data_IF_402317343591
#
_entry.id   IF_402317343591
#
_cell.length_a   1.000
_cell.length_b   1.000
_cell.length_c   1.000
_cell.angle_alpha   90.00
_cell.angle_beta   90.00
_cell.angle_gamma   90.00
#
_symmetry.space_group_name_H-M   'P 1'
#
loop_
_entity.id
_entity.type
_entity.pdbx_description
1 polymer ?
#
# COMPACT_ATOMS: atom_id res chain seq x y z
N UNK A 1 11.97 10.18 -3.83
CA UNK A 1 11.51 8.57 -3.83
C UNK A 1 10.13 8.64 -3.35
N UNK A 2 9.26 7.18 -4.28
CA UNK A 2 7.91 7.13 -4.30
C UNK A 2 8.44 5.55 -3.07
N UNK A 3 7.21 5.69 -2.35
CA UNK A 3 7.25 4.63 -0.93
C UNK A 3 5.23 3.81 -1.35
N UNK A 4 5.39 2.78 -0.98
CA UNK A 4 4.00 2.56 -1.03
C UNK A 4 4.02 1.34 0.15
N UNK A 5 2.88 1.60 0.83
CA UNK A 5 2.11 0.73 2.16
C UNK A 5 0.45 0.74 2.07
N UNK A 6 0.11 0.14 2.70
CA UNK A 6 -1.68 -0.30 3.72
C UNK A 6 -1.95 -0.97 4.53
N UNK A 7 -2.55 -0.44 5.50
CA UNK A 7 -3.93 -1.28 5.79
C UNK A 7 -2.61 -1.67 7.71
N UNK A 8 -2.20 -0.23 7.36
CA UNK A 8 -1.60 -0.08 9.07
C UNK A 8 -2.16 -0.31 10.56
N UNK A 9 -3.59 -0.27 10.19
CA UNK A 9 -4.82 -0.25 11.40
C UNK A 9 -3.76 0.35 12.65
N UNK A 10 -3.45 1.24 12.75
CA UNK A 10 -2.66 2.19 13.77
C UNK A 10 -4.00 2.26 14.67
N UNK A 11 -3.19 2.07 16.25
CA UNK A 11 -4.44 2.09 17.42
C UNK A 11 -5.62 1.37 17.32
N UNK A 12 -5.83 0.05 16.43
CA UNK A 12 -6.56 -1.20 16.20
C UNK A 12 -6.43 -1.98 17.54
N UNK A 13 -7.30 -2.57 18.00
CA UNK A 13 -6.24 -3.62 19.19
C UNK A 13 -6.76 -5.21 18.53
N UNK A 14 -7.63 -5.12 17.62
CA UNK A 14 -7.96 -6.48 17.03
C UNK A 14 -6.85 -6.99 16.17
N UNK A 15 -5.53 -6.35 15.60
CA UNK A 15 -4.57 -6.43 14.60
C UNK A 15 -3.31 -6.98 15.85
N UNK A 16 -3.51 -7.31 17.08
CA UNK A 16 -2.43 -7.23 18.36
C UNK A 16 -2.98 -8.06 19.39
N UNK A 17 -4.12 -8.29 19.38
CA UNK A 17 -4.50 -8.74 20.97
C UNK A 17 -4.99 -10.11 20.53
N UNK A 18 -4.82 -11.36 21.58
CA UNK A 18 -4.93 -12.38 21.54
C UNK A 18 -5.87 -13.00 20.95
N UNK A 19 -6.26 -14.00 20.36
CA UNK A 19 -7.47 -14.19 19.58
C UNK A 19 -8.59 -13.74 18.94
N UNK A 20 -7.87 -12.01 18.58
CA UNK A 20 -8.50 -11.03 17.78
C UNK A 20 -7.66 -11.25 16.46
N UNK A 21 -6.80 -11.24 16.55
CA UNK A 21 -5.26 -10.95 15.87
C UNK A 21 -6.01 -11.30 14.17
N UNK A 22 -6.59 -11.10 13.30
CA UNK A 22 -6.93 -11.54 12.16
C UNK A 22 -6.08 -12.00 10.99
N UNK A 23 -4.89 -10.97 11.37
CA UNK A 23 -3.66 -11.02 10.07
C UNK A 23 -2.37 -11.81 10.57
N UNK A 24 -2.16 -11.96 11.83
CA UNK A 24 -1.53 -12.73 12.83
C UNK A 24 -0.21 -12.36 12.62
N UNK A 25 -0.38 -10.21 13.35
CA UNK A 25 1.00 -9.55 12.78
C UNK A 25 1.61 -9.98 14.25
N UNK A 26 3.10 -10.23 14.20
CA UNK A 26 3.67 -10.96 14.84
C UNK A 26 4.42 -9.81 16.10
N UNK A 27 3.57 -9.06 16.76
CA UNK A 27 3.40 -8.25 17.88
C UNK A 27 2.22 -8.59 18.99
N UNK A 28 3.08 -7.78 19.87
CA UNK A 28 2.63 -8.77 21.73
C UNK A 28 1.67 -7.54 21.99
N UNK A 29 1.79 -6.12 21.10
CA UNK A 29 1.21 -4.72 22.02
C UNK A 29 1.24 -3.87 20.59
N UNK A 30 -0.08 -3.33 20.74
CA UNK A 30 -0.17 -2.02 19.68
C UNK A 30 1.35 -1.31 20.05
N UNK A 31 1.73 -0.99 21.24
CA UNK A 31 3.13 0.02 21.15
C UNK A 31 3.62 -0.64 20.87
N UNK A 32 4.41 -1.94 21.15
CA UNK A 32 5.19 -2.29 19.89
C UNK A 32 5.26 -2.10 18.70
N UNK A 33 3.93 -2.43 18.05
CA UNK A 33 3.65 -2.40 16.44
C UNK A 33 4.00 -0.84 15.83
N UNK A 34 3.56 -0.04 16.89
CA UNK A 34 3.60 1.38 16.76
C UNK A 34 4.99 1.81 16.51
N UNK A 35 6.00 1.40 17.40
CA UNK A 35 7.46 1.62 17.56
C UNK A 35 7.91 0.94 16.45
N UNK A 36 7.81 -0.03 16.15
CA UNK A 36 8.02 -0.67 15.00
C UNK A 36 8.30 -0.45 13.59
N UNK A 37 6.83 -0.02 13.18
CA UNK A 37 6.05 0.60 11.86
C UNK A 37 6.91 1.85 12.10
N UNK A 38 7.04 2.91 13.18
CA UNK A 38 7.36 4.31 12.64
C UNK A 38 8.95 4.07 12.06
N UNK A 39 9.87 3.26 13.49
CA UNK A 39 11.23 2.55 12.89
C UNK A 39 11.84 2.41 11.71
N UNK A 40 10.54 1.38 11.02
CA UNK A 40 10.42 1.29 9.89
C UNK A 40 10.58 2.09 8.78
N UNK A 41 9.42 3.17 9.02
CA UNK A 41 9.57 3.92 8.16
C UNK A 41 10.51 5.00 7.87
N UNK A 42 10.44 5.21 8.79
CA UNK A 42 11.54 6.80 9.11
C UNK A 42 13.34 6.17 9.21
N UNK A 43 13.17 4.79 8.72
CA UNK A 43 14.63 4.45 8.46
C UNK A 43 14.75 4.45 6.52
N UNK A 44 13.55 4.98 6.40
CA UNK A 44 13.36 4.66 4.70
C UNK A 44 13.04 5.78 4.29
N UNK A 45 12.16 6.64 4.54
CA UNK A 45 11.46 7.78 4.33
C UNK A 45 12.06 8.83 5.00
N UNK A 46 12.80 9.61 4.00
CA UNK A 46 13.06 11.24 4.43
C UNK A 46 12.48 12.58 4.28
N UNK A 47 12.36 13.46 4.67
CA UNK A 47 11.86 14.75 3.98
C UNK A 47 11.77 15.44 2.74
N UNK A 48 12.10 14.67 2.04
CA UNK A 48 11.91 14.80 0.16
C UNK A 48 11.46 14.20 -0.13
N UNK A 49 11.29 13.08 0.29
CA UNK A 49 10.54 11.60 0.04
C UNK A 49 8.26 11.86 -0.48
N UNK A 50 8.45 10.94 -1.38
CA UNK A 50 7.08 10.73 -0.92
C UNK A 50 6.23 9.10 -0.67
N UNK A 51 5.40 9.27 0.44
CA UNK A 51 4.98 8.01 1.17
C UNK A 51 3.10 8.19 0.99
N UNK A 52 2.90 7.11 -0.26
CA UNK A 52 1.41 6.32 -0.48
C UNK A 52 0.91 5.68 0.21
N UNK A 53 -0.14 6.29 1.13
CA UNK A 53 -1.03 5.15 2.22
C UNK A 53 -2.03 4.57 1.15
N UNK A 54 -2.37 3.40 1.08
CA UNK A 54 -3.37 3.04 0.56
C UNK A 54 -4.44 2.53 1.47
N UNK A 55 -4.72 2.98 2.09
CA UNK A 55 -5.98 3.26 2.79
C UNK A 55 -5.64 2.27 4.28
N UNK A 56 -6.64 2.74 5.20
CA UNK A 56 -6.27 2.17 6.64
C UNK A 56 -5.40 2.21 7.65
N UNK A 57 -5.07 3.49 7.62
CA UNK A 57 -4.07 4.03 7.81
C UNK A 57 -4.41 4.07 9.62
N UNK A 58 -4.98 4.59 10.31
CA UNK A 58 -5.67 4.32 11.75
C UNK A 58 -6.96 4.27 11.89
N UNK A 59 -7.60 3.00 12.81
CA UNK A 59 -8.05 3.11 13.40
C UNK A 59 -9.05 4.28 14.25
N UNK A 60 -8.14 5.07 15.00
CA UNK A 60 -8.78 6.38 15.60
C UNK A 60 -8.17 7.35 15.03
N UNK A 61 -9.41 8.56 14.88
CA UNK A 61 -8.11 9.94 14.55
C UNK A 61 -8.76 11.04 15.48
N UNK A 62 -8.02 10.62 16.66
CA UNK A 62 -7.32 11.32 17.76
C UNK A 62 -6.40 12.14 17.99
N UNK A 63 -5.94 12.56 19.20
CA UNK A 63 -4.71 13.22 19.77
C UNK A 63 -3.56 12.36 19.54
N UNK A 64 -3.75 10.78 19.87
CA UNK A 64 -2.47 9.87 19.84
C UNK A 64 -1.82 9.19 18.48
N UNK A 65 -2.92 9.65 17.54
CA UNK A 65 -2.70 9.42 16.02
C UNK A 65 -2.57 10.59 14.99
N UNK A 66 -2.71 11.46 15.82
CA UNK A 66 -2.15 12.64 15.64
C UNK A 66 -0.74 12.73 15.57
N UNK A 67 -0.36 12.78 16.50
CA UNK A 67 1.17 12.50 17.34
C UNK A 67 2.05 11.62 16.74
N UNK A 68 1.26 10.33 16.55
CA UNK A 68 2.12 9.57 15.85
C UNK A 68 2.67 9.73 14.51
N UNK A 69 1.14 9.55 13.98
CA UNK A 69 1.78 10.12 12.13
C UNK A 69 2.26 11.47 12.21
N UNK A 70 2.50 12.87 13.19
CA UNK A 70 3.24 13.82 12.67
C UNK A 70 4.99 13.31 12.86
N UNK A 71 5.07 12.19 13.43
CA UNK A 71 6.49 11.82 13.58
C UNK A 71 6.87 10.55 12.36
N UNK A 72 6.03 10.31 11.50
CA UNK A 72 6.29 10.11 10.07
C UNK A 72 6.95 10.89 9.19
N UNK A 73 7.85 10.38 8.77
CA UNK A 73 8.78 11.30 7.94
C UNK A 73 8.20 11.31 6.42
N UNK A 74 8.33 12.34 5.70
CA UNK A 74 8.07 12.29 3.52
C UNK A 74 6.66 12.77 3.70
N UNK A 75 6.42 13.60 2.43
CA UNK A 75 5.31 13.86 2.26
C UNK A 75 4.17 12.97 1.97
N UNK A 76 2.88 13.01 2.89
CA UNK A 76 2.28 11.99 3.26
C UNK A 76 1.06 11.73 2.00
N UNK A 77 0.50 10.74 1.42
CA UNK A 77 -0.53 10.85 0.44
C UNK A 77 -1.44 9.50 0.98
N UNK A 78 -2.83 10.12 1.42
CA UNK A 78 -3.81 9.27 2.02
C UNK A 78 -4.53 8.40 0.87
N UNK A 79 -4.57 7.83 0.29
CA UNK A 79 -5.95 7.01 -0.75
C UNK A 79 -6.86 6.53 0.52
N UNK A 80 -7.83 7.04 0.17
CA UNK A 80 -8.84 6.76 1.37
C UNK A 80 -9.35 4.82 1.45
N UNK A 81 -8.95 4.34 3.03
CA UNK A 81 -9.42 3.30 2.56
C UNK A 81 -11.16 2.58 3.30
N UNK A 82 -11.69 2.05 3.93
CA UNK A 82 -13.05 1.59 4.29
C UNK A 82 -13.17 2.03 5.92
N UNK A 83 -12.15 2.03 6.65
CA UNK A 83 -11.87 2.72 8.34
C UNK A 83 -11.22 3.77 8.47
N UNK A 84 -10.94 4.60 6.88
CA UNK A 84 -10.04 5.87 6.93
C UNK A 84 -11.33 6.90 7.29
N UNK A 85 -11.80 8.04 8.52
CA UNK A 85 -12.63 8.98 8.70
C UNK A 85 -12.20 9.52 8.97
N UNK A 86 -11.35 10.77 8.14
CA UNK A 86 -10.28 12.05 8.78
C UNK A 86 -11.44 13.30 8.88
N UNK A 87 -11.89 13.00 9.56
CA UNK A 87 -12.78 14.00 10.51
C UNK A 87 -12.15 15.21 11.02
N UNK A 88 -11.10 14.88 11.85
CA UNK A 88 -10.35 16.02 12.90
C UNK A 88 -9.29 17.26 11.67
N UNK A 89 -9.58 18.10 11.53
CA UNK A 89 -8.42 19.25 10.54
C UNK A 89 -7.57 18.46 10.59
N UNK A 90 -6.95 18.88 12.22
CA UNK A 90 -5.37 18.40 12.17
C UNK A 90 -4.74 17.31 11.68
N UNK A 91 -5.87 16.30 11.76
CA UNK A 91 -5.14 15.00 11.62
C UNK A 91 -5.17 15.06 9.95
N UNK A 92 -6.15 15.86 8.95
CA UNK A 92 -5.89 15.93 7.93
C UNK A 92 -4.59 17.05 7.53
N UNK A 93 -4.12 17.80 8.18
CA UNK A 93 -3.33 18.97 8.06
C UNK A 93 -2.01 17.58 8.17
N UNK A 94 -1.65 16.52 8.11
CA UNK A 94 -0.93 15.91 8.52
C UNK A 94 -0.50 15.60 6.69
N UNK A 95 -1.21 15.64 6.12
CA UNK A 95 -1.17 14.52 4.70
C UNK A 95 -1.26 15.56 3.45
N UNK A 96 -0.63 15.76 2.19
CA UNK A 96 -0.51 16.20 1.23
C UNK A 96 -1.24 16.72 0.31
N UNK A 97 -2.49 15.41 0.48
CA UNK A 97 -3.35 15.10 -0.42
C UNK A 97 -4.48 13.86 0.74
N UNK A 98 -5.79 13.61 0.16
CA UNK A 98 -6.42 12.84 0.70
C UNK A 98 -7.57 12.36 -0.56
N UNK A 99 -7.40 11.26 -1.04
CA UNK A 99 -8.15 10.73 -2.10
C UNK A 99 -9.01 9.62 -2.29
N UNK A 100 -9.51 9.18 -2.82
CA UNK A 100 -10.35 7.92 -3.54
C UNK A 100 -9.38 7.38 -4.21
N UNK A 101 -8.48 7.73 -5.16
CA UNK A 101 -8.10 7.19 -6.37
C UNK A 101 -7.05 8.03 -7.24
N UNK A 102 -5.98 7.61 -7.17
CA UNK A 102 -4.81 8.35 -8.22
C UNK A 102 -4.01 7.16 -9.17
N UNK A 103 -4.02 8.03 -10.18
CA UNK A 103 -3.20 7.67 -11.02
C UNK A 103 -1.72 8.41 -11.30
N UNK A 104 -0.53 7.61 -10.91
CA UNK A 104 1.19 8.36 -10.97
C UNK A 104 2.08 7.87 -12.40
N UNK A 105 2.98 8.43 -12.63
CA UNK A 105 4.70 7.69 -12.79
C UNK A 105 4.98 7.11 -12.04
N UNK A 106 5.86 6.63 -11.96
CA UNK A 106 6.91 5.80 -10.89
C UNK A 106 8.30 5.13 -12.16
N UNK A 107 9.36 5.55 -11.54
CA UNK A 107 10.75 4.70 -12.15
C UNK A 107 11.02 3.32 -11.67
N UNK A 108 11.39 2.46 -13.03
CA UNK A 108 12.31 1.02 -12.18
C UNK A 108 13.39 1.34 -13.26
N UNK A 109 15.21 1.60 -12.39
CA UNK A 109 15.74 1.27 -13.49
C UNK A 109 15.89 2.29 -14.83
N UNK A 110 15.27 3.25 -14.50
CA UNK A 110 15.13 4.32 -15.66
C UNK A 110 13.92 4.01 -16.67
N UNK A 111 13.35 3.14 -16.20
CA UNK A 111 11.95 3.28 -17.06
C UNK A 111 10.65 3.48 -16.39
N UNK A 112 9.85 4.01 -17.08
CA UNK A 112 8.79 4.45 -16.50
C UNK A 112 7.53 3.16 -16.69
N UNK A 113 6.72 3.67 -15.42
CA UNK A 113 5.35 3.04 -15.47
C UNK A 113 4.72 3.62 -15.12
N UNK A 114 3.53 3.23 -15.54
CA UNK A 114 2.19 3.86 -14.99
C UNK A 114 1.81 3.58 -13.45
N UNK A 115 1.21 3.48 -12.23
CA UNK A 115 1.20 3.18 -11.32
C UNK A 115 -0.51 3.67 -10.79
N UNK A 116 -1.74 2.57 -10.78
CA UNK A 116 -2.77 2.82 -10.16
C UNK A 116 -2.48 2.62 -8.88
N UNK A 117 -3.09 3.62 -7.83
CA UNK A 117 -3.53 3.38 -6.49
C UNK A 117 -4.71 3.37 -6.13
N UNK A 118 -5.13 2.18 -5.85
CA UNK A 118 -6.61 2.24 -4.51
C UNK A 118 -6.42 1.36 -3.56
N UNK A 119 -7.39 1.48 -2.59
CA UNK A 119 -7.16 0.77 -1.38
C UNK A 119 -7.44 -0.55 -2.12
N UNK A 120 -9.06 -0.60 -2.49
CA UNK A 120 -9.21 -1.92 -2.87
C UNK A 120 -8.91 -2.62 -4.14
N UNK A 121 -8.89 -3.46 -4.63
CA UNK A 121 -8.66 -4.48 -5.90
C UNK A 121 -9.02 -4.37 -6.63
N UNK A 122 -8.61 -3.87 -8.12
CA UNK A 122 -9.77 -3.31 -8.95
C UNK A 122 -9.59 -4.34 -10.40
N UNK A 123 -10.72 -5.09 -10.40
CA UNK A 123 -10.15 -6.18 -11.45
C UNK A 123 -10.09 -5.83 -13.01
N UNK A 124 -10.50 -4.50 -13.49
CA UNK A 124 -10.20 -3.86 -14.53
C UNK A 124 -9.70 -2.36 -14.07
N UNK A 125 -8.51 -1.89 -14.61
CA UNK A 125 -8.18 -0.35 -13.93
C UNK A 125 -7.60 0.08 -15.69
N UNK A 126 -6.95 1.56 -15.20
CA UNK A 126 -6.56 2.24 -16.09
C UNK A 126 -6.00 1.66 -17.05
N UNK A 127 -5.92 1.62 -18.15
CA UNK A 127 -4.06 1.29 -18.95
C UNK A 127 -4.15 -0.33 -18.82
N UNK A 128 -4.85 -1.14 -17.80
CA UNK A 128 -4.02 -2.32 -17.61
C UNK A 128 -3.70 -3.18 -19.01
N UNK A 129 -4.50 -2.93 -20.19
CA UNK A 129 -4.05 -3.76 -21.58
C UNK A 129 -2.57 -2.76 -22.08
N UNK A 130 -2.20 -1.85 -21.57
CA UNK A 130 -1.21 -0.74 -22.41
C UNK A 130 0.09 -1.11 -22.21
N UNK A 131 1.10 -1.37 -23.17
CA UNK A 131 2.13 -2.31 -23.51
C UNK A 131 2.80 -0.95 -23.61
N UNK A 132 4.13 -0.63 -23.29
CA UNK A 132 5.36 -0.14 -23.82
C UNK A 132 6.07 -0.69 -24.79
N UNK A 133 6.80 -0.33 -25.98
CA UNK A 133 8.01 -0.90 -26.62
C UNK A 133 8.91 -0.92 -26.17
N UNK A 134 10.38 -1.69 -25.77
CA UNK A 134 11.73 -1.44 -25.12
C UNK A 134 12.24 -2.38 -26.15
N UNK A 135 12.53 -1.51 -27.38
CA UNK A 135 13.27 -2.62 -28.55
C UNK A 135 12.21 -3.03 -29.18
N UNK A 136 12.73 -4.80 -28.86
CA UNK A 136 11.73 -5.72 -29.35
C UNK A 136 10.97 -6.50 -28.00
N UNK A 137 10.70 -5.89 -26.99
CA UNK A 137 10.02 -6.13 -26.04
C UNK A 137 8.96 -5.75 -25.74
N UNK A 138 7.45 -6.37 -25.41
CA UNK A 138 6.52 -5.62 -25.01
C UNK A 138 6.31 -5.43 -23.22
N UNK A 139 6.28 -4.10 -22.62
CA UNK A 139 6.22 -4.48 -21.37
C UNK A 139 5.03 -3.78 -20.41
N UNK A 140 4.13 -4.30 -20.17
CA UNK A 140 3.12 -3.83 -19.21
C UNK A 140 3.74 -2.38 -18.85
N UNK A 141 2.71 -1.64 -19.10
CA UNK A 141 2.98 0.15 -18.75
C UNK A 141 2.30 0.31 -17.46
N UNK A 142 1.07 -0.28 -16.90
CA UNK A 142 0.37 0.15 -15.76
C UNK A 142 0.39 -1.08 -15.18
N UNK A 143 0.38 -0.76 -13.43
CA UNK A 143 0.65 -1.72 -12.39
C UNK A 143 -0.11 -1.19 -11.38
N UNK A 144 -1.00 -2.07 -11.13
CA UNK A 144 -1.88 -2.09 -9.84
C UNK A 144 -1.19 -1.67 -8.43
N UNK A 145 -1.64 -1.23 -7.58
CA UNK A 145 -1.09 -1.14 -6.31
C UNK A 145 -2.34 -1.14 -4.94
N UNK A 146 -2.29 -2.29 -4.29
CA UNK A 146 -4.18 -1.98 -3.68
C UNK A 146 -3.73 -2.61 -2.00
N UNK A 147 -4.72 -2.49 -1.24
CA UNK A 147 -4.55 -2.98 0.16
C UNK A 147 -5.91 -3.95 0.58
N UNK A 148 -6.45 -3.64 1.57
CA UNK A 148 -7.80 -4.27 2.42
C UNK A 148 -7.81 -5.28 2.41
N UNK A 149 -7.61 -6.66 1.36
CA UNK A 149 -8.14 -7.54 1.47
C UNK A 149 -6.51 -8.76 2.13
N UNK A 150 -5.78 -7.77 3.15
CA UNK A 150 -4.82 -8.25 3.87
C UNK A 150 -4.21 -9.71 3.43
N UNK A 151 -3.45 -10.49 4.44
CA UNK A 151 -3.39 -11.71 4.10
C UNK A 151 -4.48 -13.05 4.43
N UNK A 152 -5.49 -13.13 3.61
CA UNK A 152 -6.53 -13.74 3.28
C UNK A 152 -6.62 -14.07 2.03
N UNK A 153 -7.98 -15.07 2.31
CA UNK A 153 -8.39 -16.24 0.91
C UNK A 153 -8.62 -15.12 -0.16
N UNK A 154 -9.07 -13.34 0.27
CA UNK A 154 -9.88 -12.90 -0.63
C UNK A 154 -8.09 -12.01 -1.57
N UNK A 155 -6.98 -12.42 -1.15
CA UNK A 155 -5.94 -12.35 -1.92
C UNK A 155 -5.69 -13.05 -2.18
N UNK A 156 -6.26 -14.31 -2.14
CA UNK A 156 -5.82 -15.48 -3.16
C UNK A 156 -6.63 -15.54 -4.57
N UNK A 157 -7.85 -15.26 -4.17
CA UNK A 157 -9.08 -15.53 -5.26
C UNK A 157 -8.52 -14.20 -6.06
N UNK A 158 -8.38 -12.98 -5.38
CA UNK A 158 -7.62 -11.86 -6.62
C UNK A 158 -6.60 -12.03 -7.31
N UNK A 159 -5.50 -13.16 -6.62
CA UNK A 159 -4.39 -13.57 -7.96
C UNK A 159 -4.74 -14.58 -8.53
N UNK A 160 -5.51 -15.51 -8.34
CA UNK A 160 -5.95 -16.81 -9.04
C UNK A 160 -7.14 -15.55 -10.72
N UNK A 161 -8.05 -14.41 -9.98
CA UNK A 161 -8.86 -13.80 -11.00
C UNK A 161 -7.82 -13.23 -11.72
N UNK A 162 -6.59 -12.46 -11.51
CA UNK A 162 -5.05 -12.08 -12.65
C UNK A 162 -5.21 -13.23 -13.16
N UNK A 163 -4.27 -14.50 -12.69
CA UNK A 163 -4.14 -15.42 -13.49
C UNK A 163 -4.71 -15.77 -14.34
N UNK A 164 -5.85 -16.28 -13.80
CA UNK A 164 -7.41 -16.41 -15.11
C UNK A 164 -7.09 -15.43 -16.41
N UNK A 165 -7.28 -14.55 -16.33
CA UNK A 165 -7.09 -13.53 -17.27
C UNK A 165 -6.21 -14.02 -18.17
N UNK A 166 -5.11 -13.73 -17.38
CA UNK A 166 -3.28 -14.33 -18.48
C UNK A 166 -3.82 -15.69 -19.12
N UNK A 167 -3.99 -16.84 -18.48
CA UNK A 167 -3.86 -18.00 -18.64
C UNK A 167 -5.70 -18.44 -20.29
N UNK A 168 -6.40 -17.59 -19.51
CA UNK A 168 -7.69 -17.87 -20.11
C UNK A 168 -7.87 -16.98 -22.04
N UNK A 169 -7.59 -15.76 -21.15
CA UNK A 169 -7.65 -14.43 -22.47
C UNK A 169 -6.21 -13.90 -22.85
N UNK A 170 -5.19 -14.41 -22.17
CA UNK A 170 -4.27 -13.49 -22.83
C UNK A 170 -4.12 -11.89 -22.29
N UNK A 171 -4.55 -12.20 -21.01
CA UNK A 171 -4.56 -10.44 -20.73
C UNK A 171 -3.54 -10.77 -19.29
N UNK A 172 -1.85 -10.43 -19.40
CA UNK A 172 -1.37 -10.15 -18.38
C UNK A 172 -1.38 -9.16 -17.60
N UNK A 173 -1.45 -8.91 -16.66
CA UNK A 173 -1.88 -7.77 -15.51
C UNK A 173 -0.89 -8.16 -14.26
N UNK A 174 0.07 -6.97 -14.13
CA UNK A 174 0.42 -6.30 -12.82
C UNK A 174 -0.30 -6.35 -11.58
N UNK A 175 -0.66 -6.60 -10.85
CA UNK A 175 -0.73 -5.71 -9.28
C UNK A 175 -0.52 -6.41 -8.11
N UNK A 176 0.10 -5.75 -6.93
CA UNK A 176 0.76 -5.84 -5.63
C UNK A 176 -0.32 -5.62 -4.69
N UNK A 177 -0.07 -6.55 -3.60
CA UNK A 177 -1.02 -5.93 -2.53
C UNK A 177 0.33 -5.11 -1.68
N UNK A 178 0.21 -3.90 -1.19
CA UNK A 178 1.18 -3.67 -0.19
C UNK A 178 0.87 -3.03 1.31
N UNK A 179 -0.37 -4.09 1.38
CA UNK A 179 -0.41 -4.70 3.22
C UNK A 179 1.13 -4.37 3.75
N UNK A 180 0.78 -3.98 4.95
CA UNK A 180 2.02 -3.94 5.78
C UNK A 180 2.39 -5.27 6.01
N UNK A 181 1.38 -6.06 6.64
CA UNK A 181 1.94 -7.42 7.33
C UNK A 181 2.15 -8.57 6.03
N UNK A 182 2.03 -8.00 4.36
CA UNK A 182 2.97 -9.46 3.74
C UNK A 182 4.46 -9.52 3.76
N UNK A 183 4.68 -10.59 3.59
CA UNK A 183 6.36 -11.09 4.15
C UNK A 183 7.24 -9.46 3.58
N UNK A 184 6.92 -9.67 1.84
CA UNK A 184 8.12 -8.86 1.67
C UNK A 184 7.43 -7.23 1.73
N UNK A 185 6.63 -6.63 2.72
CA UNK A 185 6.42 -5.47 2.82
C UNK A 185 7.05 -5.55 4.42
N UNK A 186 6.64 -6.35 5.38
CA UNK A 186 7.28 -6.55 6.29
C UNK A 186 7.33 -5.52 7.22
N UNK A 187 5.95 -4.75 7.59
CA UNK A 187 5.73 -3.36 8.29
C UNK A 187 6.77 -2.04 7.67
N UNK A 188 7.27 -2.23 6.18
CA UNK A 188 8.02 -0.98 6.09
C UNK A 188 7.71 -0.37 4.89
N UNK A 189 7.67 0.43 4.70
CA UNK A 189 7.29 1.36 3.28
C UNK A 189 8.09 1.20 2.21
N UNK A 190 7.84 0.45 0.83
CA UNK A 190 8.70 -0.54 0.08
C UNK A 190 8.55 0.83 -1.24
N UNK A 191 9.86 0.96 -2.18
CA UNK A 191 9.76 1.37 -3.64
C UNK A 191 9.02 0.43 -4.44
N UNK A 192 8.40 0.74 -5.47
CA UNK A 192 7.90 -0.13 -6.75
C UNK A 192 9.06 -1.39 -7.00
N UNK A 193 9.99 -1.29 -7.04
CA UNK A 193 11.21 -1.94 -7.79
C UNK A 193 10.84 -2.98 -6.30
N UNK A 194 11.40 -3.02 -5.16
CA UNK A 194 11.20 -3.69 -3.89
C UNK A 194 10.04 -4.51 -3.71
N UNK A 195 8.87 -4.20 -4.24
CA UNK A 195 7.55 -4.93 -4.42
C UNK A 195 7.87 -6.21 -5.55
N UNK A 196 8.11 -4.99 -6.74
CA UNK A 196 8.17 -6.37 -7.61
C UNK A 196 9.04 -6.90 -7.26
N UNK A 197 9.97 -7.08 -6.77
CA UNK A 197 11.27 -8.07 -6.65
C UNK A 197 10.69 -9.42 -5.45
N UNK A 198 9.93 -8.51 -4.30
CA UNK A 198 9.65 -9.25 -3.00
C UNK A 198 8.80 -10.26 -3.46
N UNK A 199 8.25 -10.08 -4.55
CA UNK A 199 6.59 -10.66 -5.05
C UNK A 199 6.80 -11.93 -5.82
N UNK A 200 7.87 -12.05 -6.81
CA UNK A 200 8.84 -13.71 -7.55
C UNK A 200 9.04 -14.18 -6.53
#
# INVERSE_FOLDING_TARGET
MNYYISDLHLFHKNVTDEGTNFDNRPFKTMEEMHEVIKTNWNSRATGADHVYILGDMCWLHNESSISLVAQLKGAKHLILGNHDQPKDQRYRQLFNEIILYKELEDVIDGKKYGVVLSHFPIAFWNHQHKYTRDGNEHKRWSIQLYGHVHNSVEEDIFKEFLDGLNTKYGIECEAYNVGCMMDYMGYTPRTLKEIREGCQ
#
